data_IF_247868217386
#
_entry.id   IF_247868217386
#
_cell.length_a   1.000
_cell.length_b   1.000
_cell.length_c   1.000
_cell.angle_alpha   90.00
_cell.angle_beta   90.00
_cell.angle_gamma   90.00
#
_symmetry.space_group_name_H-M   'P 1'
#
loop_
_entity.id
_entity.type
_entity.pdbx_description
1 polymer ?
#
# COMPACT_ATOMS: atom_id res chain seq x y z
N UNK A 1 -24.24 0.15 -12.93
CA UNK A 1 -22.86 -0.44 -12.83
C UNK A 1 -21.78 0.12 -13.91
N UNK A 2 -22.47 0.42 -15.12
CA UNK A 2 -22.01 0.72 -16.73
C UNK A 2 -21.42 2.20 -16.36
N UNK A 3 -21.53 2.75 -15.58
CA UNK A 3 -21.20 4.36 -15.53
C UNK A 3 -19.98 3.92 -14.73
N UNK A 4 -19.42 2.87 -13.59
CA UNK A 4 -18.65 2.68 -12.86
C UNK A 4 -17.36 1.90 -13.15
N UNK A 5 -18.04 1.01 -14.38
CA UNK A 5 -16.76 0.04 -14.74
C UNK A 5 -15.90 0.33 -15.90
N UNK A 6 -15.28 1.62 -15.77
CA UNK A 6 -14.81 2.68 -16.90
C UNK A 6 -13.62 2.61 -16.57
N UNK A 7 -12.75 1.90 -15.43
CA UNK A 7 -11.20 1.55 -14.96
C UNK A 7 -10.74 3.68 -14.75
N UNK A 8 -11.76 4.21 -14.37
CA UNK A 8 -11.58 5.76 -14.23
C UNK A 8 -11.32 5.49 -12.62
N UNK A 9 -10.57 6.12 -12.25
CA UNK A 9 -9.99 6.62 -10.98
C UNK A 9 -10.76 7.65 -9.72
N UNK A 10 -11.55 6.92 -8.60
CA UNK A 10 -12.25 8.01 -8.13
C UNK A 10 -11.12 8.33 -6.87
N UNK A 11 -11.91 9.66 -6.03
CA UNK A 11 -11.15 10.13 -5.01
C UNK A 11 -12.44 9.34 -4.00
N UNK A 12 -12.02 9.60 -2.56
CA UNK A 12 -12.92 8.94 -1.47
C UNK A 12 -14.14 9.80 -1.77
N UNK A 13 -14.56 11.07 -1.29
CA UNK A 13 -16.15 11.38 -1.40
C UNK A 13 -16.52 11.15 -2.73
N UNK A 14 -15.72 10.89 -4.09
CA UNK A 14 -16.55 10.30 -5.44
C UNK A 14 -17.00 9.03 -5.33
N UNK A 15 -15.99 8.28 -4.68
CA UNK A 15 -16.32 6.53 -4.36
C UNK A 15 -17.21 6.35 -3.55
N UNK A 16 -17.40 6.90 -2.19
CA UNK A 16 -18.76 7.13 -1.45
C UNK A 16 -20.39 7.35 -2.23
N UNK A 17 -20.22 8.47 -2.80
CA UNK A 17 -21.40 9.38 -3.76
C UNK A 17 -21.84 8.17 -4.99
N UNK A 18 -20.93 7.61 -5.45
CA UNK A 18 -20.92 6.00 -6.45
C UNK A 18 -21.61 4.94 -5.89
N UNK A 19 -21.12 5.05 -4.66
CA UNK A 19 -21.55 3.35 -3.82
C UNK A 19 -20.20 2.19 -4.35
N UNK A 20 -19.55 3.09 -3.90
CA UNK A 20 -18.17 2.24 -4.53
C UNK A 20 -16.99 1.63 -3.31
N UNK A 21 -17.75 2.38 -2.06
CA UNK A 21 -17.52 1.81 -0.82
C UNK A 21 -18.54 1.96 0.10
N UNK A 22 -18.16 2.15 1.10
CA UNK A 22 -19.09 1.67 2.73
C UNK A 22 -19.36 3.74 3.07
N UNK A 23 -17.92 3.94 3.64
CA UNK A 23 -17.54 4.76 4.42
C UNK A 23 -16.37 5.35 4.06
N UNK A 24 -15.81 6.66 4.30
CA UNK A 24 -14.86 7.31 4.29
C UNK A 24 -14.50 7.32 5.96
N UNK A 25 -12.96 7.16 5.80
CA UNK A 25 -12.28 7.35 7.67
C UNK A 25 -10.84 6.28 6.95
N UNK A 26 -10.38 7.13 8.75
CA UNK A 26 -8.66 6.33 8.77
C UNK A 26 -8.84 4.34 8.76
N UNK A 27 -7.77 4.20 9.05
CA UNK A 27 -7.72 2.51 9.56
C UNK A 27 -8.17 2.33 11.23
N UNK A 28 -7.93 3.46 12.29
CA UNK A 28 -8.54 3.43 13.14
C UNK A 28 -10.16 3.45 13.29
N UNK A 29 -10.66 3.47 12.20
CA UNK A 29 -12.32 3.48 11.78
C UNK A 29 -12.38 2.10 11.51
N UNK A 30 -12.05 1.72 10.58
CA UNK A 30 -12.07 0.42 10.00
C UNK A 30 -11.66 -0.66 11.44
N UNK A 31 -10.65 -0.81 12.19
CA UNK A 31 -10.79 -1.47 13.35
C UNK A 31 -11.19 -1.60 14.21
N UNK A 32 -12.24 -0.25 14.64
CA UNK A 32 -13.36 0.01 15.32
C UNK A 32 -14.70 -0.69 14.78
N UNK A 33 -15.27 -0.51 13.65
CA UNK A 33 -16.14 -1.09 13.00
C UNK A 33 -16.16 -2.71 13.12
N UNK A 34 -15.19 -2.87 12.48
CA UNK A 34 -14.53 -4.44 12.38
C UNK A 34 -15.13 -5.33 13.68
N UNK A 35 -14.33 -4.38 14.79
CA UNK A 35 -14.77 -5.13 16.22
C UNK A 35 -16.22 -4.40 17.08
N UNK A 36 -17.13 -3.69 16.56
CA UNK A 36 -18.28 -3.30 16.95
C UNK A 36 -19.13 -4.26 15.90
N UNK A 37 -18.88 -5.15 14.71
CA UNK A 37 -19.21 -6.06 13.97
C UNK A 37 -19.36 -7.74 14.69
N UNK A 38 -17.89 -7.38 15.61
CA UNK A 38 -17.70 -8.85 15.91
C UNK A 38 -18.19 -9.22 17.40
N UNK A 39 -18.78 -8.05 17.82
CA UNK A 39 -19.33 -7.80 19.40
C UNK A 39 -18.69 -8.15 20.55
N UNK A 40 -17.45 -8.29 20.12
CA UNK A 40 -16.38 -7.88 21.71
C UNK A 40 -16.51 -6.73 21.92
N UNK A 41 -15.45 -6.55 23.27
CA UNK A 41 -15.39 -4.97 24.01
C UNK A 41 -14.00 -4.47 23.83
N UNK A 42 -13.71 -5.61 23.42
CA UNK A 42 -12.20 -5.18 23.15
C UNK A 42 -11.31 -5.77 21.84
N UNK A 43 -10.77 -5.59 20.98
CA UNK A 43 -9.73 -6.29 20.08
C UNK A 43 -8.92 -5.50 19.49
N UNK A 44 -8.35 -6.48 19.47
CA UNK A 44 -6.65 -6.00 19.49
C UNK A 44 -6.34 -6.11 17.68
N UNK A 45 -5.44 -5.20 17.11
CA UNK A 45 -5.09 -5.37 15.60
C UNK A 45 -4.21 -5.86 15.62
N UNK A 46 -3.77 -7.11 15.13
CA UNK A 46 -3.18 -8.24 14.70
C UNK A 46 -2.13 -8.09 13.74
N UNK A 47 -0.83 -8.26 13.42
CA UNK A 47 -0.04 -7.74 12.17
C UNK A 47 0.79 -8.26 11.64
N UNK A 48 1.06 -9.36 10.79
CA UNK A 48 2.18 -9.83 10.52
C UNK A 48 3.55 -9.45 9.56
N UNK A 49 4.85 -9.87 10.37
CA UNK A 49 5.68 -9.04 9.62
C UNK A 49 6.82 -10.17 9.68
N UNK A 50 7.99 -9.69 8.51
CA UNK A 50 8.81 -10.71 8.30
C UNK A 50 10.34 -10.32 9.73
N UNK A 51 10.12 -8.98 9.83
CA UNK A 51 11.55 -8.77 10.82
C UNK A 51 9.95 -7.88 12.23
N UNK A 52 10.67 -8.13 13.31
CA UNK A 52 10.00 -7.29 14.39
C UNK A 52 10.72 -5.80 14.54
N UNK A 53 9.18 -4.95 14.43
CA UNK A 53 9.71 -3.78 14.24
C UNK A 53 9.00 -3.00 15.64
N UNK A 54 9.98 -3.07 16.96
CA UNK A 54 9.13 -2.91 18.17
C UNK A 54 8.53 -0.50 18.33
N UNK A 55 9.09 0.16 17.29
CA UNK A 55 8.43 1.10 16.96
C UNK A 55 7.13 1.31 16.57
N UNK A 56 6.32 0.14 15.85
CA UNK A 56 5.09 -0.13 14.54
C UNK A 56 3.88 0.37 15.11
N UNK A 57 3.16 1.11 13.98
CA UNK A 57 1.78 1.28 14.51
C UNK A 57 1.09 0.27 13.42
N UNK A 58 -0.31 0.85 13.63
CA UNK A 58 -0.78 0.30 12.72
C UNK A 58 -0.78 0.60 11.20
N UNK A 59 -0.22 2.03 11.12
CA UNK A 59 -0.17 1.97 9.58
C UNK A 59 1.67 2.01 9.12
N UNK A 60 1.77 1.03 10.05
CA UNK A 60 3.74 0.51 9.94
C UNK A 60 3.22 -0.90 8.98
N UNK A 61 3.88 -0.80 7.44
CA UNK A 61 3.79 -1.63 6.77
C UNK A 61 4.30 -2.67 7.51
N UNK A 62 3.72 -4.08 6.94
CA UNK A 62 3.43 -5.80 7.22
C UNK A 62 4.69 -6.50 6.23
N UNK A 63 4.05 -7.05 5.54
CA UNK A 63 4.90 -7.92 4.32
C UNK A 63 5.16 -6.61 3.18
N UNK A 64 5.85 -6.21 3.17
CA UNK A 64 7.09 -5.58 1.93
C UNK A 64 7.71 -6.82 1.95
N UNK A 65 7.21 -7.36 0.91
CA UNK A 65 8.22 -8.53 -0.32
C UNK A 65 9.74 -7.63 -0.22
N UNK A 66 10.83 -7.75 0.39
CA UNK A 66 12.09 -7.31 -0.16
C UNK A 66 12.33 -8.10 -1.50
N UNK A 67 11.68 -6.77 -2.02
CA UNK A 67 12.09 -7.03 -3.34
C UNK A 67 14.03 -6.27 -3.33
N UNK A 68 14.62 -7.57 -2.78
CA UNK A 68 15.89 -7.66 -3.01
C UNK A 68 16.23 -7.78 -4.75
N UNK A 69 16.99 -6.77 -5.36
CA UNK A 69 17.00 -6.48 -6.71
C UNK A 69 17.77 -7.47 -7.21
N UNK A 70 17.11 -8.34 -8.63
CA UNK A 70 17.87 -9.50 -8.26
C UNK A 70 18.93 -9.01 -9.41
N UNK A 71 19.59 -9.40 -8.71
CA UNK A 71 21.80 -9.22 -9.11
C UNK A 71 21.58 -9.88 -10.13
N UNK A 72 20.96 -9.64 -11.81
CA UNK A 72 21.73 -9.76 -12.34
C UNK A 72 23.11 -9.71 -12.93
N UNK A 73 24.02 -10.18 -12.42
CA UNK A 73 25.92 -9.73 -12.60
C UNK A 73 26.05 -10.50 -13.84
N UNK A 74 25.38 -10.30 -15.16
CA UNK A 74 25.53 -11.09 -16.41
C UNK A 74 26.38 -9.95 -17.20
N UNK A 75 26.40 -8.72 -17.46
CA UNK A 75 27.38 -7.88 -18.06
C UNK A 75 27.58 -6.86 -16.79
N UNK A 76 28.96 -6.44 -16.49
CA UNK A 76 29.52 -5.56 -15.95
C UNK A 76 29.78 -4.31 -17.03
N UNK A 77 28.70 -3.20 -17.35
CA UNK A 77 28.95 -1.98 -18.09
C UNK A 77 28.43 -1.32 -17.26
N UNK A 78 29.19 -0.19 -16.70
CA UNK A 78 29.71 1.36 -16.02
C UNK A 78 28.39 1.94 -16.83
N UNK A 79 27.77 1.76 -17.74
CA UNK A 79 26.06 2.90 -18.59
C UNK A 79 25.33 2.29 -18.21
N UNK A 80 24.84 1.23 -17.73
CA UNK A 80 23.99 0.46 -17.66
C UNK A 80 23.21 0.64 -15.67
N UNK A 81 24.24 0.32 -15.05
CA UNK A 81 23.96 0.34 -13.58
C UNK A 81 23.35 1.90 -13.28
N UNK A 82 23.85 2.89 -13.59
CA UNK A 82 23.03 3.77 -13.05
C UNK A 82 21.39 4.01 -13.57
N UNK A 83 20.94 3.12 -15.04
CA UNK A 83 19.54 2.95 -15.14
C UNK A 83 18.53 1.53 -14.59
N UNK A 84 19.99 0.40 -14.15
CA UNK A 84 19.35 -0.59 -13.69
C UNK A 84 19.46 -0.65 -12.01
N UNK A 85 19.51 -0.09 -11.37
CA UNK A 85 19.75 0.21 -10.01
C UNK A 85 18.63 1.04 -9.35
N UNK A 86 17.52 1.31 -10.08
CA UNK A 86 16.95 1.68 -9.11
C UNK A 86 16.11 1.12 -8.98
N UNK A 87 15.91 1.18 -7.77
CA UNK A 87 14.98 0.85 -6.32
C UNK A 87 13.74 1.06 -6.51
N UNK A 88 12.78 0.01 -5.95
CA UNK A 88 11.05 -0.04 -5.95
C UNK A 88 10.66 1.54 -5.89
N UNK A 89 10.13 2.51 -6.68
CA UNK A 89 9.90 3.77 -5.79
C UNK A 89 9.40 4.64 -7.22
N UNK A 90 9.09 5.92 -6.71
CA UNK A 90 8.28 6.96 -7.48
C UNK A 90 9.34 7.62 -8.31
N UNK A 91 9.33 7.91 -9.26
CA UNK A 91 11.04 8.15 -10.01
C UNK A 91 9.84 9.48 -11.25
N UNK A 92 10.67 10.67 -10.96
CA UNK A 92 10.19 11.68 -11.53
C UNK A 92 11.39 12.20 -12.60
N UNK A 93 11.38 12.04 -13.94
CA UNK A 93 12.26 12.54 -15.06
C UNK A 93 11.85 13.48 -15.24
N UNK A 94 12.63 14.81 -14.50
CA UNK A 94 12.23 16.07 -15.22
C UNK A 94 13.34 16.36 -16.56
N UNK A 95 12.72 16.94 -17.74
CA UNK A 95 13.81 17.01 -18.77
C UNK A 95 13.35 18.40 -18.62
N UNK A 96 14.56 19.21 -19.30
CA UNK A 96 14.57 20.79 -19.54
C UNK A 96 13.50 21.05 -20.66
#
# INVERSE_FOLDING_TARGET
>A
MKEVETARVYVGEEALKAGLVDSLGYLSDAVNQACNLGGDKTCDLVSYRFETNVNATSYSPTMQAQTKPIEMNLMKTGLLDSALSLKPGSYYLYLP
#
